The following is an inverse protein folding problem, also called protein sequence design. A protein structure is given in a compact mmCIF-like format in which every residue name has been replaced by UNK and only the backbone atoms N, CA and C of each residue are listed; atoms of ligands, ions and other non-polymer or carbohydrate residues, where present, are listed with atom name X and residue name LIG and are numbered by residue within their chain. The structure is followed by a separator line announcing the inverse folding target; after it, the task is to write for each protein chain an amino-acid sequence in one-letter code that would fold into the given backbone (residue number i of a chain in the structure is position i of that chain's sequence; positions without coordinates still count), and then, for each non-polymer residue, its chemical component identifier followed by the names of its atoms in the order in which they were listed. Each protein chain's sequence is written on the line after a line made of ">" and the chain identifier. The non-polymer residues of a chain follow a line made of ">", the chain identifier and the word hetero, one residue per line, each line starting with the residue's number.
data_IF_748056148749
#
_entry.id   IF_748056148749
#
_cell.length_a   1.000
_cell.length_b   1.000
_cell.length_c   1.000
_cell.angle_alpha   90.00
_cell.angle_beta   90.00
_cell.angle_gamma   90.00
#
_symmetry.space_group_name_H-M   'P 1'
#
loop_
_entity.id
_entity.type
_entity.pdbx_description
1 polymer ?
#
# COMPACT_ATOMS: atom_id res chain seq x y z
N UNK A 1 -17.85 20.89 -3.07
CA UNK A 1 -17.38 19.78 -2.83
C UNK A 1 -16.93 18.67 -3.80
N UNK A 2 -15.78 18.49 -4.03
CA UNK A 2 -15.33 17.51 -5.13
C UNK A 2 -14.89 16.20 -4.31
N UNK A 3 -14.91 15.00 -4.37
CA UNK A 3 -14.33 13.76 -4.25
C UNK A 3 -14.07 12.92 -5.25
N UNK A 4 -13.43 13.62 -6.44
CA UNK A 4 -13.35 13.50 -7.82
C UNK A 4 -11.94 13.51 -7.84
N UNK A 5 -10.74 12.75 -7.30
CA UNK A 5 -9.78 12.34 -8.20
C UNK A 5 -8.55 12.20 -6.74
N UNK A 6 -8.50 11.15 -5.70
CA UNK A 6 -7.58 10.71 -5.33
C UNK A 6 -6.56 10.26 -6.41
N UNK A 7 -5.43 10.64 -5.49
CA UNK A 7 -3.96 9.79 -6.78
C UNK A 7 -3.51 8.78 -6.75
N UNK A 8 -3.19 8.22 -7.17
CA UNK A 8 -2.62 6.17 -7.32
C UNK A 8 -2.34 6.10 -5.53
N UNK A 9 -1.41 7.01 -4.76
CA UNK A 9 -1.03 6.94 -3.85
C UNK A 9 -1.86 6.94 -3.00
N UNK A 10 -2.68 7.82 -2.93
CA UNK A 10 -3.72 7.93 -1.42
C UNK A 10 -5.09 7.04 -1.66
N UNK A 11 -4.97 6.25 -3.19
CA UNK A 11 -5.68 5.48 -3.30
C UNK A 11 -5.53 4.16 -2.50
N UNK A 12 -3.80 3.62 -2.81
CA UNK A 12 -3.66 2.79 -2.01
C UNK A 12 -3.02 2.87 -0.35
N UNK A 13 -3.22 4.13 0.01
CA UNK A 13 -3.35 4.77 1.40
C UNK A 13 -5.14 4.15 1.93
N UNK A 14 -5.78 4.87 1.19
CA UNK A 14 -7.17 3.96 1.65
C UNK A 14 -7.36 2.61 1.75
N UNK A 15 -6.98 1.74 0.67
CA UNK A 15 -7.02 0.69 0.86
C UNK A 15 -5.98 -0.24 1.71
N UNK A 16 -4.97 0.44 2.32
CA UNK A 16 -4.27 -0.26 3.42
C UNK A 16 -5.06 0.25 4.17
N UNK A 17 -5.70 0.98 4.80
CA UNK A 17 -6.73 1.48 6.19
C UNK A 17 -7.22 0.06 6.25
N UNK A 18 -8.30 -0.01 4.83
CA UNK A 18 -9.20 -1.02 5.27
C UNK A 18 -8.61 -2.69 5.49
N UNK A 19 -7.39 -2.90 4.46
CA UNK A 19 -7.08 -4.40 4.35
C UNK A 19 -6.42 -4.42 5.44
N UNK A 20 -5.59 -3.45 6.12
CA UNK A 20 -4.68 -3.88 6.74
C UNK A 20 -4.15 -2.53 8.02
N UNK A 21 -5.47 -2.32 8.48
CA UNK A 21 -5.67 -1.76 9.81
C UNK A 21 -4.55 -1.16 10.87
N UNK A 22 -3.61 -2.32 10.80
CA UNK A 22 -2.63 -2.60 11.80
C UNK A 22 -1.34 -2.60 11.44
N UNK A 23 -1.10 -1.73 10.25
CA UNK A 23 -0.28 -1.08 9.57
C UNK A 23 -0.04 0.29 9.59
N UNK A 24 0.91 1.18 10.23
CA UNK A 24 0.86 2.32 10.45
C UNK A 24 1.26 3.25 8.80
N UNK A 25 0.22 4.21 7.79
CA UNK A 25 0.60 4.33 6.60
C UNK A 25 0.60 5.78 6.84
N UNK A 26 1.39 6.77 6.41
CA UNK A 26 1.78 8.00 6.08
C UNK A 26 1.85 8.21 4.40
N UNK A 27 1.46 9.44 4.27
CA UNK A 27 1.74 9.90 2.59
C UNK A 27 2.63 11.17 2.95
N UNK A 28 4.05 10.90 2.52
CA UNK A 28 4.95 11.93 2.02
C UNK A 28 5.39 11.82 0.70
N UNK A 29 6.22 13.87 0.73
CA UNK A 29 6.63 13.65 -0.26
C UNK A 29 7.90 13.16 -0.93
N UNK A 30 8.16 12.83 -1.70
CA UNK A 30 9.50 12.48 -2.17
C UNK A 30 10.26 13.56 -2.21
N UNK A 31 11.73 13.76 -1.47
CA UNK A 31 12.41 15.46 -1.39
C UNK A 31 13.77 15.64 -2.73
N UNK A 32 13.72 14.17 -3.09
CA UNK A 32 14.21 14.18 -4.38
C UNK A 32 13.45 15.05 -5.99
N UNK A 33 12.05 14.19 -5.42
CA UNK A 33 11.47 14.35 -7.28
C UNK A 33 9.96 15.05 -6.87
N UNK A 34 9.52 15.57 -5.80
CA UNK A 34 8.21 16.22 -5.04
C UNK A 34 7.25 15.12 -5.52
N UNK A 35 7.26 14.20 -5.68
CA UNK A 35 5.95 13.04 -6.20
C UNK A 35 5.33 12.44 -4.69
N UNK A 36 4.27 11.97 -4.50
CA UNK A 36 3.67 11.53 -3.47
C UNK A 36 4.17 10.02 -3.37
N UNK A 37 4.70 9.77 -1.85
CA UNK A 37 5.37 8.74 -1.59
C UNK A 37 4.59 7.93 -0.31
N UNK A 38 4.62 6.55 -0.15
CA UNK A 38 3.99 5.97 0.74
C UNK A 38 4.38 5.38 1.69
N UNK A 39 4.77 6.01 3.05
CA UNK A 39 5.53 5.14 3.99
C UNK A 39 4.34 4.41 5.30
N UNK A 40 4.88 2.78 4.67
CA UNK A 40 4.44 2.16 5.30
C UNK A 40 5.36 1.34 6.56
N UNK A 41 4.53 1.20 8.12
CA UNK A 41 5.30 1.12 8.83
C UNK A 41 4.62 -0.09 9.61
N UNK A 42 5.24 -1.36 9.93
CA UNK A 42 4.91 -2.15 10.62
C UNK A 42 5.89 -3.01 11.70
N UNK A 43 5.36 -2.84 12.95
CA UNK A 43 6.49 -3.73 14.20
C UNK A 43 7.93 -3.06 14.26
N UNK A 44 8.78 -3.75 14.45
CA UNK A 44 10.61 -3.36 14.44
C UNK A 44 10.85 -3.62 12.75
N UNK A 45 10.10 -3.84 11.70
CA UNK A 45 10.65 -3.64 10.60
C UNK A 45 10.88 -2.15 10.18
N UNK A 46 11.63 -2.24 9.01
CA UNK A 46 11.94 -1.12 8.57
C UNK A 46 11.02 -0.48 7.80
N UNK A 47 10.91 0.77 7.73
CA UNK A 47 9.63 1.53 6.61
C UNK A 47 9.99 0.96 5.45
N UNK A 48 9.10 0.41 4.93
CA UNK A 48 8.33 0.55 3.34
C UNK A 48 8.00 1.43 2.46
N UNK A 49 8.58 1.89 1.42
CA UNK A 49 8.44 3.67 0.49
C UNK A 49 7.66 2.80 -0.35
N UNK A 50 6.49 3.13 -0.86
CA UNK A 50 5.94 2.88 -2.24
C UNK A 50 5.97 4.28 -2.63
N UNK A 51 5.99 3.58 -4.34
CA UNK A 51 5.75 5.09 -5.08
C UNK A 51 4.97 4.67 -6.22
N UNK A 52 4.30 5.58 -7.36
CA UNK A 52 3.70 5.27 -7.98
C UNK A 52 4.34 5.92 -9.52
N UNK A 53 4.51 4.45 -10.44
CA UNK A 53 5.62 5.37 -11.76
C UNK A 53 4.66 5.60 -13.10
N UNK A 54 3.79 5.86 -12.72
CA UNK A 54 2.53 6.16 -13.85
C UNK A 54 1.75 4.95 -14.01
N UNK A 55 2.10 3.75 -13.94
CA UNK A 55 1.69 2.37 -14.27
C UNK A 55 1.22 1.52 -13.23
N UNK A 56 2.27 1.35 -12.58
CA UNK A 56 2.63 0.39 -11.77
C UNK A 56 2.69 0.74 -10.12
N UNK A 57 2.32 0.43 -8.70
CA UNK A 57 3.23 0.88 -7.47
C UNK A 57 4.75 0.16 -7.94
N UNK A 58 5.92 0.55 -7.00
CA UNK A 58 6.82 0.39 -6.72
C UNK A 58 7.34 0.30 -5.20
N UNK A 59 7.91 -0.83 -4.87
CA UNK A 59 8.70 -0.44 -3.24
C UNK A 59 10.20 -0.97 -3.27
N UNK A 60 10.89 0.15 -2.67
CA UNK A 60 11.87 -0.50 -2.26
C UNK A 60 12.17 -1.24 -0.93
N UNK A 61 13.26 -1.99 -1.45
CA UNK A 61 13.47 -2.86 0.45
C UNK A 61 14.52 -2.21 0.56
N UNK A 62 15.42 -2.38 1.95
CA UNK A 62 16.23 -1.32 2.35
C UNK A 62 17.72 -2.33 1.90
N UNK A 63 17.52 -3.72 1.30
CA UNK A 63 18.88 -4.13 1.01
C UNK A 63 19.01 -3.44 -1.32
N UNK A 64 17.90 -2.63 -1.48
CA UNK A 64 18.23 -2.36 -2.77
C UNK A 64 17.32 -3.04 -3.78
N UNK A 65 16.67 -4.23 -3.04
CA UNK A 65 15.96 -4.75 -3.91
C UNK A 65 14.34 -4.28 -4.30
N UNK A 66 14.19 -3.80 -5.71
CA UNK A 66 13.02 -3.09 -6.17
C UNK A 66 11.31 -4.32 -6.68
N UNK A 67 10.15 -4.02 -5.82
CA UNK A 67 9.54 -4.90 -6.16
C UNK A 67 8.33 -4.27 -6.42
N UNK A 68 7.80 -5.05 -7.92
CA UNK A 68 6.95 -4.28 -8.53
C UNK A 68 5.23 -4.88 -8.21
N UNK A 69 4.62 -4.00 -7.67
CA UNK A 69 3.55 -4.03 -7.20
C UNK A 69 1.84 -4.12 -7.93
N UNK A 70 0.83 -4.55 -8.07
CA UNK A 70 -0.37 -4.83 -9.09
C UNK A 70 -0.94 -3.17 -9.43
N UNK A 71 -1.60 -2.47 -10.41
CA UNK A 71 -2.19 -1.60 -10.56
C UNK A 71 -3.08 -1.43 -9.58
N UNK A 72 -3.87 -1.95 -9.18
CA UNK A 72 -5.07 -2.64 -8.26
C UNK A 72 -4.45 -1.81 -7.06
N UNK A 73 -5.14 -0.63 -6.05
CA UNK A 73 -4.96 -0.71 -4.85
C UNK A 73 -5.17 -1.61 -3.80
N UNK A 74 -5.92 -2.35 -3.61
CA UNK A 74 -6.77 -3.53 -3.30
C UNK A 74 -5.17 -4.57 -3.39
N UNK A 75 -5.12 -5.18 -4.74
CA UNK A 75 -4.14 -6.31 -4.45
C UNK A 75 -2.55 -5.93 -4.22
N UNK A 76 -2.35 -4.18 -4.61
CA UNK A 76 -1.52 -3.54 -4.10
C UNK A 76 -0.79 -3.74 -2.30
N UNK A 77 -2.03 -3.39 -1.96
CA UNK A 77 -2.65 -3.32 -0.09
C UNK A 77 -2.46 -4.73 0.42
N UNK A 78 -2.68 -5.87 -0.70
CA UNK A 78 -2.46 -7.00 0.02
C UNK A 78 -1.31 -7.68 -0.11
N UNK A 79 -0.16 -7.27 -1.40
CA UNK A 79 1.26 -7.24 -1.56
C UNK A 79 2.14 -6.95 -0.56
N UNK A 80 1.75 -5.46 -0.25
CA UNK A 80 2.43 -4.77 0.92
C UNK A 80 2.22 -5.60 2.09
N UNK A 81 0.73 -6.01 2.65
CA UNK A 81 0.70 -6.36 4.33
C UNK A 81 1.08 -8.17 4.23
N UNK A 82 0.95 -8.54 2.94
CA UNK A 82 2.18 -10.00 2.82
C UNK A 82 3.82 -9.60 2.88
N UNK A 83 4.27 -8.76 2.77
CA UNK A 83 5.12 -8.16 2.76
C UNK A 83 5.67 -8.11 3.78
N UNK A 84 4.86 -7.38 4.53
CA UNK A 84 5.31 -7.55 5.97
C UNK A 84 4.74 -7.91 7.27
N UNK A 85 4.42 -9.11 6.72
CA UNK A 85 3.80 -10.69 7.44
C UNK A 85 2.38 -10.06 8.33
N UNK A 86 2.23 -8.88 7.73
CA UNK A 86 0.80 -8.24 8.53
C UNK A 86 -0.33 -9.60 8.11
N UNK A 87 -1.31 -9.81 8.68
CA UNK A 87 -2.54 -10.54 8.83
C UNK A 87 -3.44 -9.23 8.04
N UNK A 88 -4.30 -10.02 6.82
CA UNK A 88 -5.11 -8.97 6.04
C UNK A 88 -6.61 -9.98 6.26
N UNK A 89 -7.02 -9.22 6.65
CA UNK A 89 -8.72 -9.87 6.74
C UNK A 89 -8.77 -10.83 5.22
N UNK A 90 -8.96 -12.03 5.51
CA UNK A 90 -9.45 -13.03 4.02
C UNK A 90 -10.64 -12.29 3.66
N UNK A 91 -11.05 -12.37 2.43
CA UNK A 91 -12.53 -11.15 2.48
C UNK A 91 -13.72 -12.68 2.94
N UNK A 92 -14.48 -12.04 3.71
CA UNK A 92 -15.37 -12.80 3.95
C UNK A 92 -16.15 -14.05 2.80
N UNK A 93 -15.67 -15.05 2.70
CA UNK A 93 -16.21 -16.11 1.61
C UNK A 93 -17.77 -15.77 1.96
N UNK A 94 -18.85 -15.21 1.68
CA UNK A 94 -19.85 -15.70 1.41
C UNK A 94 -20.13 -16.87 1.66
N UNK A 95 -20.92 -17.36 2.71
CA UNK A 95 -20.94 -18.72 3.05
C UNK A 95 -22.46 -18.73 2.65
N UNK A 96 -22.60 -19.23 1.57
CA UNK A 96 -23.57 -19.57 0.56
C UNK A 96 -23.72 -20.93 1.82
N UNK A 97 -24.48 -21.37 3.08
CA UNK A 97 -24.82 -22.19 3.48
C UNK A 97 -26.25 -22.85 2.79
N UNK A 98 -25.65 -24.53 2.88
CA UNK A 98 -26.83 -25.19 2.47
C UNK A 98 -28.12 -25.18 3.24
#
# INVERSE_FOLDING_TARGET
>A
MRLDHFGPVEKLHAALRRRAPQVAVAVERGEQDGFPRLRVTYRHLAPLIVAWDGTTYRYLFERGDEERLPADPEKAADRVAGALGARVPVPAATEERP
#
